data_IF_968416867632
#
_entry.id   IF_968416867632
#
_cell.length_a   1.000
_cell.length_b   1.000
_cell.length_c   1.000
_cell.angle_alpha   90.00
_cell.angle_beta   90.00
_cell.angle_gamma   90.00
#
_symmetry.space_group_name_H-M   'P 1'
#
loop_
_entity.id
_entity.type
_entity.pdbx_description
1 polymer ?
#
# COMPACT_ATOMS: atom_id res chain seq x y z
N UNK A 1 9.33 14.46 -18.66
CA UNK A 1 10.05 14.84 -17.02
C UNK A 1 8.71 14.55 -16.37
N UNK A 2 7.67 15.44 -16.64
CA UNK A 2 6.45 15.92 -15.77
C UNK A 2 5.97 14.00 -15.42
N UNK A 3 5.81 12.90 -16.47
CA UNK A 3 5.26 12.32 -16.40
C UNK A 3 6.08 11.19 -15.38
N UNK A 4 7.53 11.08 -15.46
CA UNK A 4 8.70 10.35 -14.66
C UNK A 4 8.19 10.41 -13.63
N UNK A 5 8.06 12.15 -12.98
CA UNK A 5 7.87 12.43 -11.28
C UNK A 5 6.39 12.49 -10.88
N UNK A 6 5.64 11.93 -11.63
CA UNK A 6 4.31 11.61 -11.24
C UNK A 6 4.35 9.67 -11.08
N UNK A 7 5.04 9.02 -12.21
CA UNK A 7 5.09 7.73 -12.07
C UNK A 7 6.10 7.47 -10.88
N UNK A 8 7.28 7.78 -10.72
CA UNK A 8 7.68 7.84 -9.72
C UNK A 8 7.13 8.08 -8.30
N UNK A 9 6.26 9.19 -7.77
CA UNK A 9 5.47 9.05 -6.33
C UNK A 9 4.14 8.33 -6.70
N UNK A 10 3.64 7.62 -8.10
CA UNK A 10 2.86 6.32 -7.66
C UNK A 10 3.48 5.27 -7.24
N UNK A 11 4.69 4.95 -7.57
CA UNK A 11 5.76 4.08 -7.22
C UNK A 11 5.94 3.81 -5.68
N UNK A 12 6.12 5.02 -5.15
CA UNK A 12 6.02 5.17 -3.79
C UNK A 12 5.43 4.82 -3.09
N UNK A 13 4.01 5.38 -3.62
CA UNK A 13 2.53 5.28 -3.21
C UNK A 13 2.07 3.88 -2.96
N UNK A 14 2.09 3.17 -3.77
CA UNK A 14 2.40 1.72 -4.50
C UNK A 14 3.24 0.74 -3.47
N UNK A 15 4.62 1.22 -2.95
CA UNK A 15 5.12 -0.03 -2.49
C UNK A 15 5.48 0.47 -0.71
N UNK A 16 4.92 1.55 -0.30
CA UNK A 16 4.27 1.65 0.50
C UNK A 16 3.66 1.18 2.10
N UNK A 17 2.67 0.99 1.24
CA UNK A 17 1.49 0.15 1.98
C UNK A 17 1.72 -1.45 1.97
N UNK A 18 2.50 -1.73 1.09
CA UNK A 18 3.05 -3.32 1.05
C UNK A 18 4.11 -3.74 2.03
N UNK A 19 5.08 -2.81 2.52
CA UNK A 19 6.19 -3.45 3.48
C UNK A 19 5.32 -2.86 5.09
N UNK A 20 4.75 -1.59 4.70
CA UNK A 20 4.02 -1.64 6.21
C UNK A 20 3.11 -2.53 6.49
N UNK A 21 2.53 -3.45 5.80
CA UNK A 21 1.91 -4.55 6.11
C UNK A 21 2.85 -5.58 6.31
N UNK A 22 3.69 -5.94 5.54
CA UNK A 22 4.93 -7.21 5.06
C UNK A 22 5.48 -7.22 6.05
N UNK A 23 6.02 -6.17 6.75
CA UNK A 23 7.30 -6.01 8.02
C UNK A 23 7.09 -5.32 9.07
N UNK A 24 6.70 -4.00 8.19
CA UNK A 24 6.46 -3.38 9.52
C UNK A 24 5.57 -3.40 10.86
N UNK A 25 4.57 -4.12 10.28
CA UNK A 25 3.23 -4.54 11.42
C UNK A 25 4.00 -5.65 12.14
N UNK A 26 4.67 -6.09 11.39
CA UNK A 26 5.25 -7.44 12.61
C UNK A 26 6.06 -7.28 13.24
N UNK A 27 6.55 -6.02 13.20
CA UNK A 27 7.84 -5.67 14.29
C UNK A 27 6.84 -4.48 15.47
N UNK A 28 6.05 -3.97 14.85
CA UNK A 28 4.88 -3.11 15.90
C UNK A 28 4.55 -4.41 16.65
N UNK A 29 3.75 -5.89 16.03
CA UNK A 29 3.36 -6.42 17.23
C UNK A 29 4.04 -7.10 17.94
N UNK A 30 5.67 -7.52 17.27
CA UNK A 30 6.48 -7.95 18.47
C UNK A 30 6.90 -6.96 19.90
N UNK A 31 6.95 -5.94 19.32
CA UNK A 31 7.38 -5.04 20.23
C UNK A 31 5.99 -4.86 21.46
N UNK A 32 4.53 -4.82 21.24
CA UNK A 32 3.94 -5.03 21.97
C UNK A 32 3.59 -6.19 22.73
N UNK A 33 4.26 -6.80 22.36
CA UNK A 33 4.76 -8.53 22.94
C UNK A 33 3.97 -9.38 22.32
N UNK A 34 2.85 -9.26 21.36
CA UNK A 34 2.07 -10.45 20.53
C UNK A 34 3.17 -11.33 20.50
N UNK A 35 2.51 -13.07 20.65
CA UNK A 35 2.84 -13.91 20.27
C UNK A 35 3.49 -14.50 18.83
N UNK A 36 3.79 -14.76 18.72
CA UNK A 36 5.14 -15.25 16.71
C UNK A 36 3.94 -16.24 16.21
N UNK A 37 2.82 -16.97 16.63
CA UNK A 37 1.87 -17.63 16.16
C UNK A 37 1.08 -16.79 15.35
N UNK A 38 0.57 -15.64 15.92
CA UNK A 38 -0.55 -14.53 15.58
C UNK A 38 0.49 -13.22 14.65
N UNK A 39 1.85 -13.19 15.01
CA UNK A 39 2.48 -12.62 13.59
C UNK A 39 2.49 -13.02 12.58
N UNK A 40 3.02 -14.59 13.11
CA UNK A 40 2.94 -15.10 11.66
C UNK A 40 1.02 -15.39 10.97
N UNK A 41 0.35 -15.18 11.84
CA UNK A 41 -0.99 -14.98 10.96
C UNK A 41 -1.03 -13.95 10.27
N UNK A 42 -0.71 -12.58 10.83
CA UNK A 42 -0.62 -11.43 10.25
C UNK A 42 0.02 -11.55 8.45
N UNK A 43 1.29 -12.14 8.28
CA UNK A 43 1.92 -12.17 7.37
C UNK A 43 1.21 -13.13 6.27
N UNK A 44 0.34 -13.77 6.08
CA UNK A 44 -0.92 -14.65 5.11
C UNK A 44 -2.09 -13.40 4.13
N UNK A 45 -2.22 -11.95 5.08
CA UNK A 45 -2.43 -11.14 4.84
C UNK A 45 -1.88 -10.82 3.42
N UNK A 46 -0.58 -10.59 3.49
CA UNK A 46 0.32 -10.29 2.27
C UNK A 46 -0.11 -11.06 1.11
N UNK A 47 -0.52 -12.34 1.26
CA UNK A 47 -1.17 -13.03 0.08
C UNK A 47 -2.26 -12.14 -0.65
N UNK A 48 -2.30 -11.05 -0.36
CA UNK A 48 -3.51 -10.32 -1.21
C UNK A 48 -2.50 -10.05 -2.56
N UNK A 49 -1.52 -9.32 -2.15
CA UNK A 49 -0.16 -9.03 -3.16
C UNK A 49 0.19 -10.20 -3.77
N UNK A 50 -0.12 -11.29 -3.79
CA UNK A 50 0.73 -12.53 -4.37
C UNK A 50 -0.46 -13.17 -5.39
N UNK A 51 -1.57 -13.05 -4.86
CA UNK A 51 -2.89 -13.55 -5.26
C UNK A 51 -3.55 -12.28 -6.13
N UNK A 52 -2.74 -11.15 -6.40
CA UNK A 52 -3.52 -9.78 -7.08
C UNK A 52 -4.49 -10.43 -8.34
N UNK A 53 -3.80 -11.50 -8.87
CA UNK A 53 -4.15 -11.95 -10.46
C UNK A 53 -5.37 -12.43 -10.66
N UNK A 54 -6.36 -12.30 -8.96
CA UNK A 54 -7.71 -13.13 -8.74
C UNK A 54 -8.47 -11.51 -9.55
N UNK A 55 -8.27 -10.39 -8.80
CA UNK A 55 -9.07 -9.39 -8.82
C UNK A 55 -8.58 -8.57 -10.09
N UNK A 56 -7.62 -8.93 -10.91
CA UNK A 56 -6.81 -7.84 -11.74
C UNK A 56 -8.05 -7.83 -12.99
N UNK A 57 -8.39 -8.83 -13.39
CA UNK A 57 -9.37 -8.67 -14.71
C UNK A 57 -10.66 -7.55 -14.06
N UNK A 58 -10.88 -7.69 -12.80
CA UNK A 58 -11.98 -6.86 -12.03
C UNK A 58 -11.62 -5.70 -12.28
N UNK A 59 -10.55 -5.30 -11.59
CA UNK A 59 -10.17 -3.85 -12.66
C UNK A 59 -9.46 -3.26 -13.35
N UNK A 60 -9.20 -4.49 -14.71
CA UNK A 60 -8.53 -4.07 -15.94
C UNK A 60 -9.95 -3.97 -17.01
N UNK A 61 -11.07 -4.32 -15.96
CA UNK A 61 -12.33 -4.09 -17.12
C UNK A 61 -13.60 -3.27 -16.68
N UNK A 62 -13.84 -2.94 -15.71
CA UNK A 62 -14.30 -2.50 -14.78
C UNK A 62 -14.08 -0.90 -14.08
N UNK A 63 -15.13 -0.28 -14.21
CA UNK A 63 -14.72 1.89 -13.96
C UNK A 63 -15.60 1.85 -12.80
N UNK A 64 -14.50 2.09 -11.54
CA UNK A 64 -15.40 2.97 -10.53
C UNK A 64 -17.14 4.15 -11.05
N UNK A 65 -17.88 3.65 -10.70
CA UNK A 65 -19.31 4.71 -11.21
C UNK A 65 -18.99 5.74 -11.15
N UNK A 66 -18.79 6.16 -9.99
CA UNK A 66 -18.69 7.44 -9.05
C UNK A 66 -17.34 8.46 -9.39
N UNK A 67 -16.33 7.26 -9.44
CA UNK A 67 -15.25 8.58 -9.90
C UNK A 67 -14.50 8.43 -11.55
N UNK A 68 -15.24 7.46 -12.57
CA UNK A 68 -15.36 7.66 -13.65
C UNK A 68 -14.91 8.80 -14.14
N UNK A 69 -15.25 10.11 -14.14
CA UNK A 69 -15.14 11.41 -14.65
C UNK A 69 -13.33 11.73 -14.93
N UNK A 70 -12.47 10.73 -13.92
CA UNK A 70 -11.45 11.04 -13.72
C UNK A 70 -10.52 10.12 -14.63
N UNK A 71 -11.27 9.13 -15.69
CA UNK A 71 -10.90 8.04 -16.28
C UNK A 71 -10.63 7.25 -15.63
N UNK A 72 -10.44 5.58 -16.20
CA UNK A 72 -10.75 4.10 -15.96
C UNK A 72 -9.72 3.91 -14.69
N UNK A 73 -8.81 4.36 -15.27
CA UNK A 73 -7.38 3.73 -14.10
C UNK A 73 -6.76 4.80 -12.94
N UNK A 74 -7.27 5.67 -13.04
CA UNK A 74 -7.37 6.94 -11.98
C UNK A 74 -7.91 7.18 -10.81
N UNK A 75 -9.41 6.37 -11.44
CA UNK A 75 -10.51 6.48 -10.71
C UNK A 75 -10.31 4.88 -9.54
N UNK A 76 -9.50 4.22 -10.30
CA UNK A 76 -8.68 3.08 -9.28
C UNK A 76 -8.00 3.30 -8.13
N UNK A 77 -7.49 3.86 -8.83
CA UNK A 77 -5.84 4.72 -7.96
C UNK A 77 -6.48 5.41 -7.10
N UNK A 78 -7.15 6.07 -7.30
CA UNK A 78 -8.16 7.08 -6.34
C UNK A 78 -8.53 6.54 -5.37
N UNK A 79 -9.43 5.78 -5.82
CA UNK A 79 -10.38 4.64 -4.55
C UNK A 79 -9.37 3.93 -3.64
N UNK A 80 -8.88 3.27 -3.82
CA UNK A 80 -7.46 2.26 -3.31
C UNK A 80 -6.77 3.09 -2.88
N UNK A 81 -5.88 4.32 -2.95
CA UNK A 81 -5.03 5.10 -2.00
C UNK A 81 -6.44 5.69 -0.40
N UNK A 82 -7.48 6.25 -1.11
CA UNK A 82 -8.21 6.26 -0.02
C UNK A 82 -8.69 5.30 1.01
N UNK A 83 -8.77 4.34 0.54
CA UNK A 83 -8.95 2.76 1.31
C UNK A 83 -7.67 2.63 2.44
N UNK A 84 -6.63 2.60 1.70
CA UNK A 84 -5.08 2.44 2.41
C UNK A 84 -4.89 4.15 3.30
N UNK A 85 -4.96 5.24 3.05
CA UNK A 85 -4.96 6.00 3.77
C UNK A 85 -6.52 6.17 5.27
N UNK A 86 -7.29 6.03 4.92
CA UNK A 86 -8.42 5.79 5.63
C UNK A 86 -7.51 4.42 6.79
N UNK A 87 -7.13 3.48 5.94
CA UNK A 87 -7.16 2.22 6.75
C UNK A 87 -6.27 2.18 7.76
N UNK A 88 -4.65 3.08 7.45
CA UNK A 88 -3.34 3.33 7.66
C UNK A 88 -4.02 4.08 9.10
N UNK A 89 -4.98 5.45 9.59
CA UNK A 89 -5.56 5.82 10.64
C UNK A 89 -5.89 5.46 11.15
N UNK A 90 -6.68 4.19 10.57
CA UNK A 90 -7.80 3.32 11.47
C UNK A 90 -7.00 2.26 12.13
N UNK A 91 -6.26 1.69 11.81
CA UNK A 91 -4.71 0.96 12.27
C UNK A 91 -4.56 1.57 13.35
N UNK A 92 -4.15 3.08 13.16
CA UNK A 92 -3.26 4.02 13.93
C UNK A 92 -3.80 4.06 15.70
N UNK A 93 -5.53 3.89 15.48
CA UNK A 93 -6.07 4.19 16.65
C UNK A 93 -6.71 3.18 17.20
N UNK A 94 -6.53 1.89 16.11
CA UNK A 94 -7.12 0.60 16.50
C UNK A 94 -6.12 -0.09 17.64
N UNK A 95 -6.50 -0.60 18.84
CA UNK A 95 -5.42 -1.94 19.72
C UNK A 95 -5.60 -2.78 19.10
N UNK A 96 -4.88 -3.64 19.01
CA UNK A 96 -4.88 -5.67 18.55
C UNK A 96 -4.95 -6.07 19.66
N UNK A 97 -4.43 -4.98 21.02
CA UNK A 97 -5.21 -6.04 22.60
C UNK A 97 -6.32 -5.91 22.58
N UNK A 98 -7.29 -4.65 22.07
CA UNK A 98 -8.36 -4.98 22.33
C UNK A 98 -9.73 -5.40 21.59
N UNK A 99 -8.91 -5.47 20.06
CA UNK A 99 -9.48 -6.65 19.04
C UNK A 99 -9.18 -6.93 17.55
N UNK A 100 -8.35 -8.14 17.89
CA UNK A 100 -7.41 -8.29 17.49
C UNK A 100 -8.21 -9.45 15.61
N UNK A 101 -9.77 -9.27 15.89
CA UNK A 101 -9.61 -9.64 14.34
C UNK A 101 -10.53 -8.36 13.75
N UNK A 102 -10.89 -7.26 14.59
CA UNK A 102 -11.12 -5.70 13.40
C UNK A 102 -9.54 -5.52 13.21
N UNK A 103 -8.61 -5.08 14.13
CA UNK A 103 -7.18 -4.95 13.96
C UNK A 103 -6.60 -5.87 12.57
N UNK A 104 -7.13 -6.81 12.51
CA UNK A 104 -6.41 -7.63 11.05
C UNK A 104 -7.31 -7.46 10.05
N UNK A 105 -8.45 -7.27 9.95
CA UNK A 105 -9.29 -7.14 9.33
C UNK A 105 -9.25 -5.36 8.92
N UNK A 106 -8.71 -4.66 9.18
CA UNK A 106 -8.36 -3.34 8.49
C UNK A 106 -6.71 -3.43 7.98
N UNK A 107 -5.94 -4.23 8.72
CA UNK A 107 -5.02 -4.77 7.86
C UNK A 107 -5.01 -5.20 6.42
N UNK A 108 -6.02 -6.20 6.60
CA UNK A 108 -6.03 -6.78 5.33
C UNK A 108 -6.96 -6.25 4.57
N UNK A 109 -7.62 -4.71 4.48
CA UNK A 109 -8.30 -3.86 3.42
C UNK A 109 -7.00 -3.28 3.25
N UNK A 110 -6.01 -2.82 4.07
CA UNK A 110 -5.25 -2.03 3.83
C UNK A 110 -4.16 -2.48 2.37
N UNK A 111 -3.68 -3.55 2.69
CA UNK A 111 -3.46 -4.54 2.47
C UNK A 111 -3.70 -4.95 0.72
N UNK A 112 -5.38 -5.25 0.86
CA UNK A 112 -5.83 -5.51 -0.38
C UNK A 112 -6.25 -4.20 -1.18
N UNK A 113 -6.51 -2.86 -0.37
CA UNK A 113 -6.30 -2.44 -1.23
C UNK A 113 -5.30 -1.57 -2.19
N UNK A 114 -4.08 -1.60 -0.96
CA UNK A 114 -2.40 -1.61 -1.98
C UNK A 114 -2.73 -2.80 -2.97
N UNK A 115 -2.74 -3.80 -3.03
CA UNK A 115 -3.20 -4.86 -4.06
C UNK A 115 -3.39 -4.24 -5.50
N UNK A 116 -4.57 -4.10 -5.31
CA UNK A 116 -5.69 -2.89 -6.11
C UNK A 116 -4.56 -2.00 -6.93
N UNK A 117 -4.37 -1.14 -6.01
CA UNK A 117 -4.08 0.23 -6.48
C UNK A 117 -2.23 -0.03 -7.10
N UNK A 118 -1.58 -0.96 -6.76
CA UNK A 118 -0.76 -1.60 -7.74
C UNK A 118 -1.02 -2.34 -9.47
N UNK A 119 -1.65 -3.25 -9.73
CA UNK A 119 -2.83 -3.32 -10.70
C UNK A 119 -2.94 -2.08 -11.37
N UNK A 120 -3.91 -1.19 -10.74
CA UNK A 120 -3.75 -0.19 -11.46
C UNK A 120 -2.87 0.84 -11.90
N UNK A 121 -1.96 1.17 -11.24
CA UNK A 121 -0.68 2.14 -10.98
C UNK A 121 -0.22 1.27 -12.25
N UNK A 122 0.36 -0.01 -12.61
CA UNK A 122 0.90 -0.90 -13.49
C UNK A 122 0.21 -0.67 -14.91
N UNK A 123 -1.18 -0.96 -15.16
CA UNK A 123 -1.45 -0.37 -16.33
C UNK A 123 -1.55 0.73 -16.81
N UNK A 124 -1.67 1.95 -15.28
CA UNK A 124 -1.71 3.29 -16.05
C UNK A 124 -0.35 3.68 -16.76
N UNK A 125 0.61 2.98 -15.85
CA UNK A 125 2.03 3.55 -16.47
C UNK A 125 2.13 2.79 -18.02
N UNK A 126 1.38 1.70 -18.54
CA UNK A 126 2.04 1.43 -20.22
C UNK A 126 0.40 2.41 -20.63
N UNK A 127 -0.34 2.70 -20.12
CA UNK A 127 -1.59 3.64 -21.13
C UNK A 127 -0.77 5.26 -21.01
N UNK A 128 0.16 5.35 -20.36
CA UNK A 128 0.45 6.78 -20.05
C UNK A 128 1.53 7.12 -21.19
N UNK A 129 2.24 6.09 -22.09
CA UNK A 129 3.60 6.60 -22.83
C UNK A 129 3.28 5.26 -24.03
N UNK A 130 4.12 6.08 -24.81
CA UNK A 130 4.43 4.86 -25.89
C UNK A 130 6.24 4.27 -25.50
N UNK A 131 6.03 3.29 -26.32
CA UNK A 131 7.09 1.83 -25.84
C UNK A 131 8.59 2.00 -25.65
N UNK A 132 8.55 3.51 -26.30
CA UNK A 132 10.11 4.04 -26.32
C UNK A 132 10.30 4.50 -24.60
N UNK A 133 9.36 5.14 -24.37
CA UNK A 133 9.81 5.61 -23.14
C UNK A 133 9.01 4.81 -21.72
N UNK A 134 8.34 3.69 -22.11
CA UNK A 134 8.12 2.50 -20.64
C UNK A 134 9.76 2.32 -20.12
N UNK A 135 10.31 2.30 -20.77
CA UNK A 135 11.99 2.04 -19.58
C UNK A 135 12.28 3.27 -18.96
N UNK A 136 12.14 4.46 -19.41
CA UNK A 136 12.38 5.18 -17.95
C UNK A 136 11.23 5.44 -17.27
N UNK A 137 9.80 5.24 -17.85
CA UNK A 137 8.37 4.85 -16.38
C UNK A 137 8.58 3.89 -15.43
N UNK A 138 9.46 3.06 -16.27
CA UNK A 138 9.66 1.65 -15.23
C UNK A 138 10.99 1.56 -14.25
N UNK A 139 11.66 2.73 -14.48
CA UNK A 139 12.75 3.23 -13.96
C UNK A 139 11.88 3.93 -12.50
N UNK A 140 11.59 4.95 -13.18
CA UNK A 140 10.93 6.15 -11.95
C UNK A 140 9.87 5.08 -11.04
N UNK A 141 9.32 4.25 -12.12
CA UNK A 141 8.50 3.78 -10.63
C UNK A 141 8.88 2.70 -9.67
N UNK A 142 10.02 1.78 -9.79
CA UNK A 142 11.26 1.49 -9.53
C UNK A 142 11.59 1.87 -8.24
N UNK A 143 12.33 3.08 -8.53
CA UNK A 143 12.91 4.34 -7.94
C UNK A 143 12.25 4.70 -6.70
N UNK A 144 10.74 5.07 -6.99
CA UNK A 144 9.85 5.88 -5.85
C UNK A 144 9.75 4.37 -5.07
N UNK A 145 9.20 3.29 -5.32
CA UNK A 145 8.97 2.33 -4.42
C UNK A 145 10.37 1.64 -3.97
N UNK A 146 11.31 1.65 -4.45
CA UNK A 146 12.48 1.38 -3.57
C UNK A 146 12.46 2.85 -2.29
N UNK A 147 12.32 3.79 -2.71
CA UNK A 147 12.15 5.24 -1.37
C UNK A 147 11.22 4.49 -0.69
N UNK A 148 9.91 4.14 -1.07
CA UNK A 148 8.99 3.78 0.02
C UNK A 148 9.38 2.60 0.58
N UNK A 149 10.62 1.59 -0.04
CA UNK A 149 10.93 0.31 1.36
C UNK A 149 11.41 0.79 1.97
N UNK A 150 12.73 1.79 1.74
CA UNK A 150 13.63 2.46 2.95
C UNK A 150 12.83 3.54 4.20
N UNK A 151 11.41 4.29 3.86
CA UNK A 151 10.66 4.94 4.51
C UNK A 151 9.95 4.06 5.53
N UNK A 152 9.46 3.34 4.65
CA UNK A 152 8.29 2.21 5.43
C UNK A 152 8.99 0.84 6.67
N UNK A 153 10.80 0.70 6.16
CA UNK A 153 10.85 -0.21 6.80
C UNK A 153 11.76 0.28 7.66
N UNK A 154 12.99 1.30 7.62
CA UNK A 154 13.56 1.79 8.34
C UNK A 154 13.25 3.15 8.75
N UNK A 155 12.70 4.25 8.70
CA UNK A 155 12.43 5.61 8.26
C UNK A 155 10.90 5.16 9.61
N UNK A 156 10.09 4.31 9.49
CA UNK A 156 8.44 4.40 10.15
C UNK A 156 9.24 3.56 11.73
N UNK A 157 10.35 2.93 11.66
CA UNK A 157 11.29 2.01 12.99
C UNK A 157 11.66 3.19 14.22
N UNK A 158 12.71 3.97 13.42
CA UNK A 158 13.44 5.26 13.85
C UNK A 158 11.80 6.06 14.73
N UNK A 159 11.25 6.81 13.74
CA UNK A 159 10.13 6.86 14.17
C UNK A 159 9.28 6.66 15.40
N UNK A 160 8.89 5.24 15.45
CA UNK A 160 8.32 4.90 16.17
C UNK A 160 8.67 4.52 17.75
N UNK A 161 10.49 4.33 17.42
CA UNK A 161 10.86 4.14 18.50
C UNK A 161 11.13 5.79 19.60
N UNK A 162 10.75 6.63 19.09
CA UNK A 162 11.17 8.50 19.56
C UNK A 162 9.51 8.51 19.97
N UNK A 163 8.32 8.53 18.97
CA UNK A 163 7.22 9.14 18.83
C UNK A 163 5.81 7.73 18.83
N UNK A 164 6.16 6.72 18.88
CA UNK A 164 5.57 5.55 19.23
C UNK A 164 4.56 5.22 17.65
N UNK A 165 3.98 3.54 17.44
CA UNK A 165 3.70 3.30 16.39
C UNK A 165 2.39 4.19 15.85
N UNK A 166 1.37 4.35 17.05
CA UNK A 166 0.11 5.58 16.49
C UNK A 166 0.77 6.73 15.49
N UNK A 167 1.61 7.53 16.15
CA UNK A 167 1.99 8.50 15.11
C UNK A 167 2.78 8.16 14.13
N UNK A 168 3.55 7.24 14.07
CA UNK A 168 4.20 6.53 12.94
C UNK A 168 2.80 5.94 11.52
N UNK A 169 2.00 5.80 12.17
CA UNK A 169 1.01 5.07 11.01
C UNK A 169 0.30 6.42 11.02
N UNK A 170 0.37 6.87 11.54
CA UNK A 170 -0.54 8.58 11.29
C UNK A 170 0.22 9.37 10.28
N UNK A 171 1.71 9.53 10.39
CA UNK A 171 2.36 10.17 9.43
C UNK A 171 2.38 9.32 7.92
N UNK A 172 2.37 7.91 7.94
CA UNK A 172 2.31 7.45 7.08
C UNK A 172 1.06 7.26 5.54
N UNK A 173 0.16 7.43 6.41
CA UNK A 173 -0.75 7.34 5.81
C UNK A 173 -1.57 8.97 4.82
#
# INVERSE_FOLDING_TARGET
>A
MLKNVTIGALGFSSGLPYILIFSTLGVWLADIGTDLSLIGFFAWIVLTYSLKFLWAPAVDNFSVPLLNRFGKRKSWILLSQTFIAVGLLLLSITSPLESLYFFAFIAFLVAFSGSIQDIAIDAFRIELADINQQGNLAASYQFGYRIAILVSSSFALIFASDYGWTLTYQLMA
#
